data_IF_731186809118
#
_entry.id   IF_731186809118
#
_cell.length_a   1.000
_cell.length_b   1.000
_cell.length_c   1.000
_cell.angle_alpha   90.00
_cell.angle_beta   90.00
_cell.angle_gamma   90.00
#
_symmetry.space_group_name_H-M   'P 1'
#
loop_
_entity.id
_entity.type
_entity.pdbx_description
1 polymer ?
#
# COMPACT_ATOMS: atom_id res chain seq x y z
N UNK A 1 -24.25 1.03 2.97
CA UNK A 1 -22.81 1.13 4.44
C UNK A 1 -23.61 0.99 5.89
N UNK A 2 -23.04 -0.45 5.98
CA UNK A 2 -23.43 -1.17 7.47
C UNK A 2 -23.44 0.02 8.08
N UNK A 3 -24.00 0.77 9.64
CA UNK A 3 -24.64 1.44 10.22
C UNK A 3 -23.36 1.28 11.53
N UNK A 4 -22.09 0.39 11.38
CA UNK A 4 -21.21 0.34 12.39
C UNK A 4 -19.19 0.41 11.58
N UNK A 5 -19.10 0.88 10.56
CA UNK A 5 -18.57 1.05 9.20
C UNK A 5 -17.41 -0.13 9.23
N UNK A 6 -17.35 -0.99 10.37
CA UNK A 6 -16.24 -1.76 9.90
C UNK A 6 -17.31 -3.06 9.24
N UNK A 7 -16.23 -3.45 7.65
CA UNK A 7 -16.52 -4.56 6.77
C UNK A 7 -15.57 -5.88 7.28
N UNK A 8 -15.67 -6.73 7.96
CA UNK A 8 -15.35 -7.58 7.96
C UNK A 8 -14.72 -8.65 6.63
N UNK A 9 -13.32 -9.19 7.02
CA UNK A 9 -12.84 -9.81 5.47
C UNK A 9 -11.87 -10.39 6.17
N UNK A 10 -12.07 -11.97 5.82
CA UNK A 10 -10.81 -13.16 6.28
C UNK A 10 -9.74 -12.74 5.83
N UNK A 11 -9.28 -12.01 5.17
CA UNK A 11 -8.30 -11.65 4.29
C UNK A 11 -7.34 -11.24 5.99
N UNK A 12 -8.34 -10.18 7.15
CA UNK A 12 -7.63 -9.41 7.91
C UNK A 12 -7.83 -10.49 9.29
N UNK A 13 -8.60 -11.21 8.98
CA UNK A 13 -8.42 -12.22 10.18
C UNK A 13 -7.86 -13.34 10.23
N UNK A 14 -7.42 -13.58 8.60
CA UNK A 14 -6.31 -14.62 8.66
C UNK A 14 -4.88 -14.25 8.48
N UNK A 15 -4.64 -12.89 9.02
CA UNK A 15 -3.36 -12.08 8.86
C UNK A 15 -2.76 -12.10 7.78
N UNK A 16 -3.11 -12.49 6.89
CA UNK A 16 -2.22 -12.11 5.45
C UNK A 16 -2.51 -10.44 5.38
N UNK A 17 -3.52 -9.66 5.61
CA UNK A 17 -3.09 -8.17 5.54
C UNK A 17 -2.11 -7.72 6.50
N UNK A 18 -1.96 -8.16 7.78
CA UNK A 18 -1.03 -7.93 8.34
C UNK A 18 0.47 -8.11 7.91
N UNK A 19 0.79 -9.11 7.30
CA UNK A 19 1.53 -9.51 7.11
C UNK A 19 2.46 -8.97 5.86
N UNK A 20 1.47 -8.45 4.77
CA UNK A 20 1.57 -7.70 3.78
C UNK A 20 2.26 -6.22 4.21
N UNK A 21 1.73 -5.75 5.16
CA UNK A 21 1.79 -4.10 5.79
C UNK A 21 2.92 -4.19 7.15
N UNK A 22 3.38 -5.35 7.45
CA UNK A 22 4.82 -5.59 8.04
C UNK A 22 5.86 -5.49 6.85
N UNK A 23 5.70 -6.50 6.26
CA UNK A 23 6.67 -6.27 4.97
C UNK A 23 6.75 -4.58 4.26
N UNK A 24 5.55 -4.50 3.92
CA UNK A 24 5.82 -2.78 3.42
C UNK A 24 6.36 -1.90 4.19
N UNK A 25 6.69 -1.71 5.48
CA UNK A 25 6.66 -0.44 6.90
C UNK A 25 8.14 -0.96 6.88
N UNK A 26 8.48 -2.44 6.90
CA UNK A 26 10.22 -2.83 7.34
C UNK A 26 11.26 -3.05 5.67
N UNK A 27 10.70 -3.03 4.81
CA UNK A 27 10.94 -3.07 3.18
C UNK A 27 11.08 -1.47 2.64
N UNK A 28 10.12 -0.66 3.04
CA UNK A 28 9.67 0.58 2.38
C UNK A 28 9.33 0.37 1.06
N UNK A 29 8.79 -0.72 0.74
CA UNK A 29 8.48 -1.02 -1.02
C UNK A 29 6.78 -1.47 -0.74
N UNK A 30 6.18 -0.67 -1.30
CA UNK A 30 4.83 -0.78 -1.35
C UNK A 30 4.51 -1.97 -2.14
N UNK A 31 3.51 -2.70 -1.38
CA UNK A 31 2.63 -4.01 -2.12
C UNK A 31 1.51 -3.84 -2.46
N UNK A 32 0.97 -2.74 -2.72
CA UNK A 32 -0.24 -2.55 -3.80
C UNK A 32 0.38 -1.82 -4.84
N UNK A 33 -0.62 -2.14 -6.00
CA UNK A 33 -0.60 -1.28 -7.41
C UNK A 33 -0.44 0.19 -6.99
N UNK A 34 -1.55 0.78 -6.87
CA UNK A 34 -1.30 2.38 -6.37
C UNK A 34 -0.10 3.32 -5.56
N UNK A 35 0.88 2.18 -4.60
CA UNK A 35 1.44 2.64 -4.37
C UNK A 35 2.96 2.05 -4.68
N UNK A 36 3.05 1.52 -6.17
CA UNK A 36 4.06 0.93 -6.45
C UNK A 36 4.43 2.31 -7.65
N UNK A 37 2.95 2.77 -8.66
CA UNK A 37 2.51 3.47 -9.56
C UNK A 37 2.88 5.01 -8.78
N UNK A 38 2.69 5.23 -7.59
CA UNK A 38 3.49 6.49 -6.91
C UNK A 38 4.79 6.54 -6.49
N UNK A 39 5.30 5.49 -6.71
CA UNK A 39 6.74 5.89 -6.10
C UNK A 39 7.36 5.39 -7.36
N UNK A 40 7.24 4.77 -8.32
CA UNK A 40 7.43 5.18 -10.14
C UNK A 40 7.13 6.66 -10.57
N UNK A 41 5.85 7.18 -10.61
CA UNK A 41 5.62 8.26 -10.87
C UNK A 41 6.29 9.35 -10.18
N UNK A 42 6.72 9.25 -8.84
CA UNK A 42 7.37 9.96 -7.89
C UNK A 42 8.73 10.19 -8.56
N UNK A 43 9.54 8.88 -9.20
CA UNK A 43 11.12 8.96 -9.17
C UNK A 43 10.94 9.39 -10.84
N UNK A 44 9.84 9.56 -11.90
CA UNK A 44 9.63 9.68 -13.09
C UNK A 44 10.04 11.07 -12.96
N UNK A 45 8.85 11.97 -12.34
CA UNK A 45 8.53 13.28 -11.64
C UNK A 45 10.57 13.81 -11.44
N UNK A 46 10.72 13.21 -10.78
CA UNK A 46 12.51 13.28 -9.73
C UNK A 46 13.21 13.32 -11.17
N UNK A 47 13.43 12.74 -11.94
CA UNK A 47 13.90 12.53 -13.35
C UNK A 47 14.12 13.85 -14.16
N UNK A 48 12.59 13.89 -14.24
CA UNK A 48 12.41 14.99 -15.69
C UNK A 48 12.02 16.41 -14.98
N UNK A 49 11.44 16.60 -13.78
CA UNK A 49 11.06 17.70 -13.17
C UNK A 49 12.49 18.38 -12.09
N UNK A 50 13.85 17.65 -12.09
CA UNK A 50 15.05 17.77 -11.55
C UNK A 50 15.54 19.35 -11.75
N UNK A 51 15.31 20.42 -10.94
CA UNK A 51 16.22 21.35 -10.71
C UNK A 51 17.49 20.97 -10.05
#
# INVERSE_FOLDING_TARGET
MGKFGFSFSLNRFLGITQAKQRFARTTGIPTTKGGIERKIGRSILNLFFKK
#
